data_IF_387221078350
#
_entry.id   IF_387221078350
#
_cell.length_a   1.000
_cell.length_b   1.000
_cell.length_c   1.000
_cell.angle_alpha   90.00
_cell.angle_beta   90.00
_cell.angle_gamma   90.00
#
_symmetry.space_group_name_H-M   'P 1'
#
loop_
_entity.id
_entity.type
_entity.pdbx_description
1 polymer ?
#
# COMPACT_ATOMS: atom_id res chain seq x y z
N UNK A 1 5.15 21.93 27.63
CA UNK A 1 4.69 22.66 29.38
C UNK A 1 3.19 21.81 29.34
N UNK A 2 3.11 21.19 30.28
CA UNK A 2 1.63 20.39 29.76
C UNK A 2 0.04 20.96 30.83
N UNK A 3 0.83 22.13 30.67
CA UNK A 3 -0.70 22.85 31.40
C UNK A 3 -1.76 24.07 30.49
N UNK A 4 -1.17 24.04 29.17
CA UNK A 4 -1.43 25.15 29.30
C UNK A 4 -2.44 25.16 28.15
N UNK A 5 -3.91 25.21 28.30
CA UNK A 5 -5.01 25.16 26.63
C UNK A 5 -5.13 24.94 25.49
N UNK A 6 -5.60 24.31 24.46
CA UNK A 6 -5.03 24.63 22.99
C UNK A 6 -5.03 26.36 22.65
N UNK A 7 -6.16 26.85 23.01
CA UNK A 7 -5.92 28.48 22.42
C UNK A 7 -5.60 29.75 22.81
N UNK A 8 -4.48 29.29 24.25
CA UNK A 8 -3.52 29.74 24.46
C UNK A 8 -2.42 29.62 24.40
N UNK A 9 -1.89 28.26 23.69
CA UNK A 9 -0.94 28.03 23.13
C UNK A 9 -0.91 28.63 21.64
N UNK A 10 -1.84 28.09 20.87
CA UNK A 10 -2.06 28.96 19.60
C UNK A 10 -2.13 30.40 19.57
N UNK A 11 -2.48 31.10 20.68
CA UNK A 11 -1.80 32.59 20.97
C UNK A 11 -0.74 32.95 21.18
N UNK A 12 -0.01 32.24 22.17
CA UNK A 12 1.87 32.25 22.47
C UNK A 12 2.37 32.43 21.00
N UNK A 13 2.02 30.86 21.02
CA UNK A 13 2.42 30.96 19.01
C UNK A 13 2.55 31.93 17.70
N UNK A 14 1.04 32.18 18.28
CA UNK A 14 0.97 33.63 16.95
C UNK A 14 1.93 34.91 17.40
N UNK A 15 1.90 34.99 18.82
CA UNK A 15 2.68 36.37 19.42
C UNK A 15 4.07 36.09 19.07
N UNK A 16 4.69 35.11 19.22
CA UNK A 16 5.47 34.35 19.55
C UNK A 16 6.42 34.45 18.16
N UNK A 17 5.64 34.20 16.83
CA UNK A 17 6.09 34.34 15.43
C UNK A 17 6.19 35.67 15.11
N UNK A 18 4.91 36.86 15.63
CA UNK A 18 5.32 38.05 15.33
C UNK A 18 6.25 38.91 15.85
N UNK A 19 6.65 38.39 17.16
CA UNK A 19 8.00 38.97 17.76
C UNK A 19 9.68 38.44 17.24
N UNK A 20 8.86 37.70 16.51
CA UNK A 20 10.33 36.95 15.72
C UNK A 20 11.38 35.84 17.00
N UNK A 21 10.20 35.27 17.82
CA UNK A 21 11.33 34.72 18.93
C UNK A 21 11.76 33.20 18.71
N UNK A 22 11.14 33.12 17.52
CA UNK A 22 11.38 31.65 16.82
C UNK A 22 12.76 32.00 16.00
N UNK A 23 13.48 33.17 15.64
CA UNK A 23 14.38 33.84 14.99
C UNK A 23 15.74 33.35 15.26
N UNK A 24 15.50 33.43 16.73
CA UNK A 24 17.15 33.07 17.97
C UNK A 24 17.06 31.62 18.13
N UNK A 25 16.44 30.82 18.06
CA UNK A 25 16.65 29.22 17.86
C UNK A 25 16.73 28.87 16.70
N UNK A 26 17.54 28.14 16.21
CA UNK A 26 17.86 27.56 14.58
C UNK A 26 17.17 27.24 13.99
N UNK A 27 15.54 27.66 14.08
CA UNK A 27 14.90 27.01 12.98
C UNK A 27 15.18 28.10 11.82
N UNK A 28 15.95 26.69 10.92
CA UNK A 28 15.66 27.19 9.72
C UNK A 28 14.30 26.93 9.35
N UNK A 29 13.73 28.07 8.52
CA UNK A 29 11.98 28.02 7.91
C UNK A 29 12.35 26.18 7.79
N UNK A 30 11.33 25.35 8.04
CA UNK A 30 11.28 24.28 7.18
C UNK A 30 11.27 24.20 5.31
N UNK A 31 12.89 23.81 4.77
CA UNK A 31 12.82 23.52 3.73
C UNK A 31 11.34 23.55 3.03
N UNK A 32 10.66 23.98 2.26
CA UNK A 32 9.61 23.19 1.31
C UNK A 32 10.00 22.50 0.57
N UNK A 33 10.39 21.26 0.91
CA UNK A 33 11.12 19.75 0.14
C UNK A 33 10.47 19.02 1.11
N UNK A 34 10.15 18.24 0.37
CA UNK A 34 9.62 16.57 1.21
C UNK A 34 10.62 15.08 -0.03
N UNK A 35 11.25 14.36 1.06
CA UNK A 35 11.04 13.19 0.28
C UNK A 35 10.39 12.41 -0.16
N UNK A 36 10.13 11.65 -1.10
CA UNK A 36 9.28 10.13 -1.57
C UNK A 36 10.41 9.04 -1.63
N UNK A 37 10.49 8.42 -0.92
CA UNK A 37 11.38 7.23 -1.24
C UNK A 37 10.95 6.18 -0.77
N UNK A 38 11.12 5.03 -2.17
CA UNK A 38 10.55 3.96 -2.44
C UNK A 38 11.47 2.86 -2.86
N UNK A 39 11.47 1.58 -3.52
CA UNK A 39 12.34 0.25 -3.69
C UNK A 39 11.78 0.71 -5.09
N UNK A 40 12.98 0.29 -6.18
CA UNK A 40 13.03 0.58 -7.22
C UNK A 40 12.58 -0.47 -8.35
N UNK A 41 12.50 -1.66 -7.52
CA UNK A 41 11.01 -2.37 -8.21
C UNK A 41 9.54 -2.20 -8.20
N UNK A 42 9.30 -1.51 -6.83
CA UNK A 42 7.92 -0.41 -6.84
C UNK A 42 8.04 0.51 -8.22
N UNK A 43 8.94 1.12 -8.14
CA UNK A 43 8.76 2.19 -9.05
C UNK A 43 8.94 1.76 -10.83
N UNK A 44 9.37 0.70 -11.16
CA UNK A 44 9.43 0.33 -12.51
C UNK A 44 8.22 -0.35 -13.12
N UNK A 45 7.59 -1.10 -12.21
CA UNK A 45 6.52 -1.92 -12.81
C UNK A 45 4.94 -1.76 -12.13
N UNK A 46 4.68 -1.43 -11.18
CA UNK A 46 3.50 -1.35 -10.57
C UNK A 46 2.70 0.12 -10.49
N UNK A 47 1.23 0.11 -11.09
CA UNK A 47 0.37 1.28 -11.43
C UNK A 47 0.17 1.71 -10.35
N UNK A 48 -0.11 0.62 -9.09
CA UNK A 48 -0.22 1.24 -7.89
C UNK A 48 0.99 2.06 -7.16
N UNK A 49 1.56 2.05 -7.14
CA UNK A 49 3.02 2.46 -6.83
C UNK A 49 2.76 4.26 -7.41
N UNK A 50 2.98 3.66 -8.98
CA UNK A 50 3.16 5.28 -10.03
C UNK A 50 1.63 6.25 -9.44
N UNK A 51 0.80 5.63 -9.08
CA UNK A 51 -0.46 6.24 -8.70
C UNK A 51 -0.57 6.90 -7.26
N UNK A 52 0.66 6.37 -6.58
CA UNK A 52 0.58 7.33 -5.38
C UNK A 52 1.34 8.32 -5.45
N UNK A 53 2.44 8.00 -6.10
CA UNK A 53 3.91 8.99 -6.94
C UNK A 53 2.89 10.17 -7.31
N UNK A 54 1.75 9.91 -8.40
CA UNK A 54 1.31 10.99 -8.69
C UNK A 54 0.70 11.85 -7.86
N UNK A 55 -0.15 11.28 -6.99
CA UNK A 55 -0.78 12.05 -5.92
C UNK A 55 0.09 12.49 -5.33
N UNK A 56 0.63 12.01 -4.55
CA UNK A 56 1.93 13.02 -3.41
C UNK A 56 2.56 13.94 -4.36
N UNK A 57 2.71 13.55 -5.37
CA UNK A 57 3.35 15.09 -6.38
C UNK A 57 2.42 15.97 -6.28
N UNK A 58 1.26 15.83 -6.48
CA UNK A 58 0.13 16.56 -7.14
C UNK A 58 -0.05 17.49 -5.59
N UNK A 59 -0.39 16.36 -4.13
CA UNK A 59 -0.47 17.20 -2.64
C UNK A 59 0.35 18.12 -2.66
N UNK A 60 1.80 17.38 -2.50
CA UNK A 60 2.72 18.34 -2.00
C UNK A 60 2.73 19.91 -2.21
N UNK A 61 2.33 19.59 -3.77
CA UNK A 61 2.68 21.11 -4.67
C UNK A 61 1.69 21.84 -4.07
N UNK A 62 -0.20 21.34 -4.17
CA UNK A 62 -1.39 21.87 -3.23
C UNK A 62 -0.69 22.30 -2.22
N UNK A 63 0.00 22.01 -0.91
CA UNK A 63 0.63 22.32 0.20
C UNK A 63 1.97 23.46 0.58
N UNK A 64 2.16 23.81 -0.99
CA UNK A 64 3.03 24.57 -0.85
C UNK A 64 4.67 24.10 -1.06
N UNK A 65 4.62 22.67 -0.99
CA UNK A 65 6.10 21.64 -0.79
C UNK A 65 5.89 21.19 -2.18
N UNK A 66 7.93 21.00 -2.58
CA UNK A 66 8.26 20.77 -3.75
C UNK A 66 8.83 19.02 -2.87
N UNK A 67 8.39 17.60 -3.72
CA UNK A 67 8.32 16.58 -3.35
C UNK A 67 9.55 16.36 -4.75
N UNK A 68 10.45 15.37 -3.99
CA UNK A 68 11.47 15.02 -4.35
C UNK A 68 11.46 13.17 -4.40
N UNK A 69 11.38 12.78 -5.27
CA UNK A 69 11.64 11.04 -5.37
C UNK A 69 12.90 10.53 -5.48
N UNK A 70 12.95 9.34 -4.43
CA UNK A 70 14.10 8.77 -4.81
C UNK A 70 13.91 6.79 -5.00
N UNK A 71 14.70 6.59 -5.59
CA UNK A 71 14.57 4.93 -5.62
C UNK A 71 16.25 4.50 -4.82
N UNK A 72 15.28 3.97 -3.94
CA UNK A 72 16.72 3.16 -2.98
C UNK A 72 17.66 2.42 -3.33
N UNK A 73 17.16 1.57 -4.63
CA UNK A 73 18.14 0.93 -5.62
C UNK A 73 19.65 1.55 -5.23
N UNK A 74 19.92 2.91 -5.23
CA UNK A 74 20.61 3.31 -5.76
C UNK A 74 21.94 3.61 -3.81
N UNK A 75 21.13 3.06 -3.04
CA UNK A 75 21.38 3.46 -1.36
C UNK A 75 21.34 2.64 -0.77
N UNK A 76 20.85 1.04 -1.24
CA UNK A 76 21.05 0.32 -0.11
C UNK A 76 22.41 -0.26 0.07
N UNK A 77 23.49 0.34 -0.19
CA UNK A 77 25.04 0.16 0.41
C UNK A 77 25.41 0.98 1.42
N UNK A 78 25.33 2.37 1.17
CA UNK A 78 25.25 3.56 1.71
C UNK A 78 25.01 4.17 2.65
N UNK A 79 24.81 4.08 3.92
CA UNK A 79 23.76 4.92 4.27
C UNK A 79 24.17 6.35 4.86
N UNK A 80 25.35 6.96 4.98
CA UNK A 80 25.62 7.70 4.78
C UNK A 80 25.83 8.66 3.84
N UNK A 81 25.71 8.00 2.50
CA UNK A 81 24.83 8.76 1.28
C UNK A 81 23.94 9.14 1.23
N UNK A 82 22.81 8.05 2.04
CA UNK A 82 22.09 8.46 2.09
C UNK A 82 21.51 9.77 3.31
N UNK A 83 22.02 9.73 4.08
CA UNK A 83 22.05 10.91 5.11
C UNK A 83 22.74 12.22 4.85
N UNK A 84 23.71 12.42 3.89
CA UNK A 84 24.51 13.37 2.98
C UNK A 84 23.51 13.48 2.21
N UNK A 85 23.19 13.51 1.36
CA UNK A 85 21.75 13.36 0.39
C UNK A 85 20.74 14.08 0.90
N UNK A 86 20.29 13.42 1.89
CA UNK A 86 19.13 14.38 2.81
C UNK A 86 19.20 15.65 2.97
N UNK A 87 20.35 15.78 3.63
CA UNK A 87 20.68 16.56 4.57
C UNK A 87 21.22 17.79 3.28
N UNK A 88 21.77 17.66 2.33
CA UNK A 88 22.35 18.81 1.47
C UNK A 88 20.87 19.25 0.45
N UNK A 89 20.14 18.39 -0.12
CA UNK A 89 18.78 18.57 -0.25
C UNK A 89 17.67 18.73 0.41
N UNK A 90 18.48 19.84 1.53
CA UNK A 90 17.59 20.16 2.24
C UNK A 90 16.31 19.79 2.87
N UNK A 91 15.88 18.54 2.85
CA UNK A 91 14.42 17.60 2.84
C UNK A 91 14.09 17.81 4.27
N UNK A 92 12.31 18.38 4.72
CA UNK A 92 11.75 18.82 5.83
C UNK A 92 11.30 17.55 6.57
N UNK A 93 10.78 16.52 5.96
CA UNK A 93 10.28 15.22 6.15
C UNK A 93 10.31 14.57 5.19
N UNK A 94 9.99 13.00 5.14
CA UNK A 94 10.28 11.89 4.41
C UNK A 94 8.75 10.93 4.65
N UNK A 95 7.96 10.53 3.07
CA UNK A 95 7.29 9.69 2.77
C UNK A 95 8.39 7.78 2.30
N UNK A 96 8.02 7.13 3.03
CA UNK A 96 8.40 6.18 2.88
C UNK A 96 7.19 5.47 1.77
N UNK A 97 7.53 4.88 0.72
CA UNK A 97 6.16 4.42 0.03
C UNK A 97 6.34 3.11 -0.43
N UNK A 98 5.43 1.79 0.56
CA UNK A 98 5.91 0.43 0.17
C UNK A 98 6.69 0.23 1.03
N UNK A 99 6.89 -1.35 0.60
CA UNK A 99 7.59 -2.32 1.93
C UNK A 99 9.40 -1.68 1.57
N UNK A 100 10.23 -1.80 2.33
CA UNK A 100 11.55 -1.19 2.28
C UNK A 100 11.85 -2.09 3.47
N UNK A 101 13.49 -2.41 3.06
CA UNK A 101 13.90 -3.58 4.42
C UNK A 101 14.29 -2.41 5.96
N UNK A 102 13.69 -3.05 6.75
CA UNK A 102 13.78 -2.45 8.15
C UNK A 102 15.26 -1.89 8.02
N UNK A 103 15.79 -2.16 8.16
CA UNK A 103 17.36 -1.97 8.20
C UNK A 103 17.57 -0.17 7.30
N UNK A 104 17.06 -0.49 6.19
CA UNK A 104 17.38 1.09 5.28
C UNK A 104 16.49 1.89 6.27
N UNK A 105 15.26 1.94 6.45
CA UNK A 105 13.99 2.57 7.00
C UNK A 105 14.78 2.75 8.52
N UNK A 106 15.21 2.22 9.06
CA UNK A 106 15.62 2.26 9.88
C UNK A 106 16.74 3.69 10.05
N UNK A 107 17.40 3.44 8.96
CA UNK A 107 18.58 4.58 8.87
C UNK A 107 18.04 6.07 8.44
N UNK A 108 16.92 5.77 7.23
CA UNK A 108 16.36 7.10 7.53
C UNK A 108 15.63 7.77 8.80
N UNK A 109 15.21 6.85 9.40
CA UNK A 109 14.45 7.77 10.79
C UNK A 109 15.72 7.69 11.47
N UNK A 110 16.86 7.31 11.55
CA UNK A 110 17.81 8.08 12.79
C UNK A 110 18.75 9.46 11.89
N UNK A 111 18.22 9.32 10.85
CA UNK A 111 18.44 11.15 10.37
C UNK A 111 17.73 12.28 10.91
N UNK A 112 16.59 11.91 11.89
CA UNK A 112 16.09 12.82 12.97
C UNK A 112 14.44 13.71 11.91
N UNK A 113 14.94 13.40 10.83
CA UNK A 113 13.60 13.88 10.30
C UNK A 113 12.53 13.36 10.57
N UNK A 114 11.08 13.93 10.21
CA UNK A 114 9.96 13.54 10.64
C UNK A 114 9.43 12.51 9.59
N UNK A 115 9.03 11.30 9.71
CA UNK A 115 8.90 10.35 8.63
C UNK A 115 7.59 9.72 9.13
N UNK A 116 7.14 9.43 7.35
CA UNK A 116 5.56 8.53 7.47
C UNK A 116 5.83 7.55 6.32
N UNK A 117 5.12 6.30 7.00
CA UNK A 117 5.27 4.98 5.83
C UNK A 117 3.74 4.93 5.63
N UNK A 118 3.89 4.89 4.57
CA UNK A 118 2.72 4.24 3.49
C UNK A 118 2.39 3.13 2.53
N UNK A 119 1.67 2.06 2.68
CA UNK A 119 1.25 0.64 2.42
C UNK A 119 2.32 -0.34 2.91
N UNK A 120 2.76 -0.31 4.09
CA UNK A 120 4.21 -1.35 4.79
C UNK A 120 4.19 -0.99 5.99
N UNK A 121 4.27 -2.01 7.28
CA UNK A 121 4.35 -1.80 8.16
C UNK A 121 5.89 -2.01 8.81
N UNK A 122 6.51 -1.43 10.21
CA UNK A 122 7.64 -2.09 10.38
C UNK A 122 7.33 -2.75 12.02
N UNK A 123 8.29 -3.79 12.19
CA UNK A 123 7.84 -4.09 13.70
C UNK A 123 8.73 -3.78 14.87
N UNK A 124 10.09 -3.43 14.35
CA UNK A 124 11.04 -2.64 15.34
C UNK A 124 11.01 -1.24 15.40
N UNK A 125 10.67 -0.79 14.65
CA UNK A 125 10.58 1.07 14.34
C UNK A 125 9.28 1.41 14.60
N UNK A 126 9.54 2.45 15.32
CA UNK A 126 7.96 3.58 15.32
C UNK A 126 8.15 4.70 14.50
N UNK A 127 7.35 4.51 13.69
CA UNK A 127 7.26 5.05 12.50
C UNK A 127 5.52 5.27 12.29
N UNK A 128 4.95 6.93 12.23
CA UNK A 128 3.58 6.93 11.75
C UNK A 128 3.30 6.06 10.63
N UNK A 129 2.64 5.10 10.59
CA UNK A 129 1.61 4.29 9.15
C UNK A 129 0.47 4.34 9.17
N UNK A 130 0.30 4.61 7.71
CA UNK A 130 -0.92 4.38 7.00
C UNK A 130 -0.70 3.57 5.60
N UNK A 131 -1.85 2.01 6.62
CA UNK A 131 -2.09 0.96 5.69
C UNK A 131 -3.41 0.63 5.73
N UNK A 132 -3.90 0.11 4.29
CA UNK A 132 -4.95 -0.37 3.95
C UNK A 132 -5.08 -1.39 4.81
N UNK A 133 -6.88 -1.96 5.72
CA UNK A 133 -6.94 -3.01 5.94
C UNK A 133 -6.79 -4.22 5.27
N UNK A 134 -6.19 -4.56 4.77
CA UNK A 134 -5.66 -6.19 3.93
C UNK A 134 -6.35 -6.96 4.94
N UNK A 135 -6.57 -7.30 5.38
CA UNK A 135 -7.40 -8.44 6.67
C UNK A 135 -8.74 -8.06 6.09
N UNK A 136 -9.35 -7.38 6.40
CA UNK A 136 -10.83 -6.85 6.10
C UNK A 136 -11.39 -7.05 4.66
N UNK A 137 -9.80 -6.28 3.51
CA UNK A 137 -10.08 -6.56 2.14
C UNK A 137 -10.03 -7.76 1.91
N UNK A 138 -9.86 -9.00 2.21
CA UNK A 138 -9.70 -10.68 2.62
C UNK A 138 -11.08 -10.98 3.10
N UNK A 139 -11.59 -10.68 3.63
CA UNK A 139 -13.00 -11.05 4.32
C UNK A 139 -14.46 -10.27 3.52
N UNK A 140 -14.05 -9.04 3.02
CA UNK A 140 -15.15 -8.69 2.03
C UNK A 140 -15.20 -9.63 0.88
N UNK A 141 -13.46 -9.52 0.76
CA UNK A 141 -13.81 -10.62 -1.06
C UNK A 141 -14.23 -11.98 -0.73
N UNK A 142 -13.84 -12.81 -0.05
CA UNK A 142 -14.28 -14.25 0.94
C UNK A 142 -16.17 -14.02 0.96
N UNK A 143 -16.60 -12.93 1.72
CA UNK A 143 -17.89 -12.68 2.35
C UNK A 143 -18.60 -12.60 0.61
N UNK A 144 -17.99 -12.17 -0.41
CA UNK A 144 -19.24 -11.59 -1.37
C UNK A 144 -19.25 -12.70 -2.10
N UNK A 145 -17.63 -13.35 -2.09
CA UNK A 145 -18.06 -14.78 -2.99
C UNK A 145 -18.79 -15.57 -3.04
N UNK A 146 -18.95 -15.55 -0.91
CA UNK A 146 -19.47 -16.48 -0.64
C UNK A 146 -20.86 -16.52 -0.57
N UNK A 147 -21.67 -15.10 -0.71
CA UNK A 147 -22.80 -14.26 -1.10
C UNK A 147 -23.31 -15.00 -2.48
N UNK A 148 -22.22 -14.73 -3.02
CA UNK A 148 -22.53 -15.37 -4.91
C UNK A 148 -22.37 -16.53 -5.17
N UNK A 149 -22.49 -17.68 -3.97
CA UNK A 149 -22.82 -19.29 -3.84
C UNK A 149 -21.50 -20.06 -4.38
N UNK A 150 -20.66 -19.12 -4.07
CA UNK A 150 -18.82 -19.77 -4.13
C UNK A 150 -18.38 -20.45 -3.31
N UNK A 151 -18.05 -21.86 -2.34
CA UNK A 151 -18.06 -22.79 -1.58
C UNK A 151 -16.33 -23.46 -1.89
N UNK A 152 -16.06 -23.59 -2.60
CA UNK A 152 -14.57 -23.74 -3.01
C UNK A 152 -13.61 -22.56 -3.12
N UNK A 153 -12.65 -22.19 -2.61
CA UNK A 153 -11.95 -20.89 -2.58
C UNK A 153 -10.90 -21.30 -2.66
N UNK A 154 -10.05 -20.24 -4.15
CA UNK A 154 -8.21 -20.20 -3.83
C UNK A 154 -7.99 -19.10 -3.70
N UNK A 155 -6.57 -19.51 -3.53
CA UNK A 155 -6.17 -17.61 -3.40
C UNK A 155 -4.72 -17.93 -4.33
N UNK A 156 -4.34 -16.62 -4.84
CA UNK A 156 -3.49 -16.01 -5.84
C UNK A 156 -2.86 -15.19 -5.51
N UNK A 157 -1.33 -15.27 -5.13
CA UNK A 157 0.23 -14.71 -5.06
C UNK A 157 0.81 -15.40 -3.56
N UNK A 158 1.91 -14.74 -3.94
CA UNK A 158 3.44 -14.90 -2.71
C UNK A 158 3.01 -13.91 -2.04
N UNK A 159 2.79 -14.92 -0.24
CA UNK A 159 2.48 -13.60 0.61
C UNK A 159 4.18 -13.35 1.71
N UNK A 160 5.07 -13.72 0.81
CA UNK A 160 6.01 -13.06 0.97
C UNK A 160 7.00 -12.46 -0.08
N UNK A 161 6.00 -12.00 -0.67
CA UNK A 161 6.40 -11.08 -1.72
C UNK A 161 6.22 -9.54 -1.04
N UNK A 162 4.96 -9.02 -0.14
CA UNK A 162 5.17 -7.48 0.68
C UNK A 162 4.47 -7.96 1.54
N UNK A 163 4.08 -6.92 2.67
CA UNK A 163 3.48 -6.95 4.05
C UNK A 163 1.63 -7.27 3.86
N UNK A 164 1.20 -6.37 2.81
CA UNK A 164 0.19 -6.57 1.97
C UNK A 164 -0.31 -7.62 1.31
N UNK A 165 0.27 -8.46 0.33
CA UNK A 165 0.21 -10.31 0.28
C UNK A 165 0.12 -11.14 1.12
N UNK A 166 0.98 -11.03 2.39
CA UNK A 166 0.82 -11.60 3.52
C UNK A 166 -0.28 -11.35 4.23
N UNK A 167 -0.57 -10.29 4.64
CA UNK A 167 -1.91 -10.02 5.64
C UNK A 167 -2.95 -10.07 4.44
N UNK A 168 -3.45 -10.41 3.14
CA UNK A 168 -4.46 -10.35 2.58
C UNK A 168 -4.59 -12.01 2.60
N UNK A 169 -3.52 -13.06 2.35
CA UNK A 169 -3.64 -14.35 2.77
C UNK A 169 -3.76 -14.44 3.93
N UNK A 170 -3.47 -14.19 4.85
CA UNK A 170 -4.13 -14.68 6.34
C UNK A 170 -5.41 -14.55 6.20
N UNK A 171 -5.64 -12.93 5.96
CA UNK A 171 -6.84 -12.43 6.29
C UNK A 171 -8.25 -13.92 5.27
N UNK A 172 -7.34 -14.05 4.21
CA UNK A 172 -8.69 -15.02 2.91
C UNK A 172 -8.19 -16.06 3.94
N UNK A 173 -7.56 -17.05 4.86
CA UNK A 173 -7.22 -18.51 5.59
C UNK A 173 -8.67 -17.86 6.81
N UNK A 174 -8.39 -16.82 7.51
CA UNK A 174 -9.13 -16.66 8.27
C UNK A 174 -10.79 -16.50 8.04
N UNK A 175 -10.83 -15.55 7.00
CA UNK A 175 -12.43 -15.60 6.37
C UNK A 175 -12.99 -16.82 6.15
N UNK A 176 -12.33 -18.31 5.29
CA UNK A 176 -12.78 -19.00 5.42
C UNK A 176 -12.81 -19.99 6.28
N UNK A 177 -12.41 -19.85 7.27
CA UNK A 177 -12.46 -20.56 8.64
C UNK A 177 -14.12 -19.72 9.28
N UNK A 178 -14.02 -18.83 9.49
CA UNK A 178 -15.14 -17.75 9.84
C UNK A 178 -16.39 -18.26 9.25
N UNK A 179 -16.00 -18.71 7.69
CA UNK A 179 -17.55 -19.20 6.91
C UNK A 179 -17.78 -20.43 6.80
N UNK A 180 -16.68 -21.65 7.74
CA UNK A 180 -16.83 -22.95 7.67
C UNK A 180 -16.31 -23.13 5.97
N UNK A 181 -15.50 -22.70 5.57
CA UNK A 181 -15.29 -23.32 4.06
C UNK A 181 -13.64 -23.65 4.19
N UNK A 182 -13.37 -24.81 3.47
CA UNK A 182 -12.11 -25.75 3.90
C UNK A 182 -10.85 -24.69 2.76
N UNK A 183 -9.75 -24.41 3.15
CA UNK A 183 -8.86 -24.09 2.63
C UNK A 183 -8.03 -25.30 2.34
N UNK A 184 -7.89 -25.17 0.84
CA UNK A 184 -7.65 -26.64 0.17
C UNK A 184 -6.27 -25.91 -0.54
N UNK A 185 -5.13 -26.77 0.33
CA UNK A 185 -3.60 -26.39 -0.64
C UNK A 185 -3.61 -26.28 -1.74
N UNK A 186 -4.02 -27.42 -2.71
CA UNK A 186 -4.00 -27.22 -4.43
C UNK A 186 -4.99 -26.02 -4.72
N UNK A 187 -5.65 -25.38 -4.46
CA UNK A 187 -6.21 -24.23 -4.54
C UNK A 187 -5.26 -22.64 -4.29
N UNK A 188 -4.45 -23.26 -3.50
CA UNK A 188 -3.21 -22.06 -3.15
C UNK A 188 -2.19 -21.91 -3.67
N UNK A 189 -2.61 -20.66 -4.66
CA UNK A 189 -0.98 -20.94 -5.84
C UNK A 189 -0.21 -19.70 -5.12
N UNK A 190 0.64 -20.00 -4.58
CA UNK A 190 1.75 -19.00 -3.60
C UNK A 190 2.88 -18.35 -4.34
N UNK A 191 3.16 -18.97 -5.84
CA UNK A 191 4.45 -18.74 -6.36
C UNK A 191 3.71 -17.20 -7.26
N UNK A 192 2.67 -17.42 -7.49
CA UNK A 192 2.91 -16.00 -8.92
C UNK A 192 3.13 -14.73 -8.03
N UNK A 193 3.52 -13.69 -8.24
CA UNK A 193 4.31 -12.43 -7.71
C UNK A 193 3.87 -11.18 -8.42
N UNK A 194 3.80 -10.15 -7.99
CA UNK A 194 2.82 -8.66 -8.76
C UNK A 194 3.73 -8.04 -9.58
N UNK A 195 5.60 -8.50 -9.74
CA UNK A 195 6.24 -8.15 -10.53
C UNK A 195 7.02 -9.18 -11.57
N UNK A 196 6.02 -10.09 -12.01
CA UNK A 196 6.78 -11.19 -12.67
C UNK A 196 6.57 -11.14 -13.76
N UNK A 197 7.70 -10.81 -14.71
CA UNK A 197 7.72 -10.50 -15.93
C UNK A 197 6.73 -10.99 -17.04
N UNK A 198 5.69 -12.32 -16.94
CA UNK A 198 4.68 -12.64 -17.61
C UNK A 198 4.03 -13.57 -16.48
N UNK A 199 3.13 -12.65 -15.74
CA UNK A 199 2.25 -12.93 -14.67
C UNK A 199 1.29 -14.26 -15.38
N UNK A 200 0.63 -14.15 -16.58
CA UNK A 200 0.00 -15.18 -16.85
C UNK A 200 0.31 -16.46 -17.27
N UNK A 201 1.66 -16.57 -17.77
CA UNK A 201 2.14 -17.56 -17.71
C UNK A 201 2.78 -18.51 -16.10
N UNK A 202 3.17 -17.32 -15.68
CA UNK A 202 3.25 -17.93 -14.05
C UNK A 202 2.28 -18.39 -13.79
N UNK A 203 1.06 -17.89 -13.66
CA UNK A 203 -0.48 -18.34 -13.30
C UNK A 203 -1.06 -19.61 -13.92
N UNK A 204 -0.88 -20.20 -15.39
CA UNK A 204 -0.69 -20.96 -15.79
C UNK A 204 0.26 -22.36 -15.47
N UNK A 205 1.38 -22.29 -15.37
CA UNK A 205 2.02 -23.26 -14.17
C UNK A 205 1.33 -23.18 -13.08
N UNK A 206 1.14 -22.57 -12.96
CA UNK A 206 0.66 -23.03 -10.67
C UNK A 206 -0.88 -23.84 -11.23
N UNK A 207 -1.57 -23.14 -12.25
CA UNK A 207 -2.62 -24.20 -12.59
C UNK A 207 -2.30 -25.88 -13.17
N UNK A 208 -1.35 -25.74 -13.30
CA UNK A 208 -0.84 -27.30 -13.57
C UNK A 208 -0.52 -28.12 -12.28
N UNK A 209 -0.89 -27.68 -11.39
CA UNK A 209 -0.31 -28.36 -9.96
C UNK A 209 -1.91 -28.58 -9.55
N UNK A 210 -3.21 -27.88 -10.32
CA UNK A 210 -4.53 -28.13 -9.62
C UNK A 210 -5.36 -29.03 -9.98
N UNK A 211 -5.40 -29.90 -9.59
CA UNK A 211 -6.59 -30.99 -10.12
C UNK A 211 -8.08 -30.42 -10.80
N UNK A 212 -8.58 -29.99 -9.85
CA UNK A 212 -10.20 -29.36 -9.81
C UNK A 212 -10.35 -27.98 -9.51
N UNK A 213 -10.51 -27.10 -10.56
CA UNK A 213 -10.37 -25.78 -10.00
C UNK A 213 -11.47 -25.24 -9.09
N UNK A 214 -11.26 -24.48 -8.21
CA UNK A 214 -12.58 -23.78 -7.46
C UNK A 214 -13.29 -22.70 -7.64
N UNK A 215 -14.20 -23.37 -7.26
CA UNK A 215 -15.68 -21.81 -7.90
C UNK A 215 -15.00 -20.61 -7.79
N UNK A 216 -13.64 -20.16 -7.32
CA UNK A 216 -13.61 -18.43 -7.78
C UNK A 216 -12.07 -18.45 -6.78
N UNK A 217 -11.08 -16.98 -7.18
CA UNK A 217 -9.89 -17.19 -6.85
C UNK A 217 -9.75 -16.01 -6.19
N UNK A 218 -9.38 -15.76 -4.95
CA UNK A 218 -9.10 -14.28 -4.53
C UNK A 218 -7.80 -13.93 -4.79
N UNK A 219 -7.57 -12.97 -5.33
CA UNK A 219 -6.12 -12.47 -6.20
C UNK A 219 -5.36 -11.55 -5.15
N UNK A 220 -4.16 -11.37 -4.47
CA UNK A 220 -3.90 -10.61 -4.12
C UNK A 220 -3.58 -9.47 -4.47
N UNK A 221 -3.75 -9.10 -5.72
CA UNK A 221 -3.81 -7.75 -6.30
C UNK A 221 -4.51 -7.89 -7.90
N UNK A 222 -4.90 -6.94 -8.51
CA UNK A 222 -5.46 -6.91 -9.78
C UNK A 222 -4.58 -7.15 -10.87
N UNK A 223 -3.22 -6.68 -10.88
CA UNK A 223 -2.17 -7.74 -11.60
C UNK A 223 -2.44 -9.01 -11.89
N UNK A 224 -2.78 -9.97 -10.53
CA UNK A 224 -2.60 -11.51 -10.78
C UNK A 224 -4.27 -11.37 -10.89
N UNK A 225 -5.21 -10.82 -10.79
CA UNK A 225 -6.09 -10.94 -11.26
C UNK A 225 -6.80 -11.02 -12.57
N UNK A 226 -5.86 -9.91 -13.21
CA UNK A 226 -6.01 -9.95 -14.63
C UNK A 226 -4.66 -10.78 -15.42
N UNK A 227 -4.29 -11.16 -14.88
CA UNK A 227 -3.43 -12.29 -15.63
C UNK A 227 -4.06 -13.76 -14.77
N UNK A 228 -4.51 -13.72 -13.99
CA UNK A 228 -5.49 -14.86 -13.59
C UNK A 228 -6.93 -15.43 -14.77
N UNK A 229 -7.35 -14.18 -15.18
CA UNK A 229 -8.58 -14.05 -16.29
C UNK A 229 -7.97 -14.80 -17.87
N UNK A 230 -6.83 -14.24 -17.83
CA UNK A 230 -5.88 -14.29 -19.23
C UNK A 230 -5.32 -16.06 -19.15
N UNK A 231 -5.00 -16.13 -17.93
CA UNK A 231 -4.49 -17.67 -17.89
C UNK A 231 -5.58 -18.85 -18.20
N UNK A 232 -6.55 -18.40 -17.15
CA UNK A 232 -8.29 -18.84 -17.24
C UNK A 232 -8.69 -19.46 -18.85
N UNK A 233 -8.98 -18.32 -19.97
CA UNK A 233 -9.31 -17.77 -20.62
C UNK A 233 -8.25 -18.70 -22.01
N UNK A 234 -6.90 -18.49 -21.80
CA UNK A 234 -6.07 -19.68 -22.97
C UNK A 234 -6.06 -20.91 -22.40
N UNK A 235 -6.99 -21.88 -21.16
CA UNK A 235 -7.04 -22.61 -21.31
C UNK A 235 -8.52 -23.15 -21.36
N UNK A 236 -9.71 -22.40 -21.97
CA UNK A 236 -10.83 -22.44 -22.20
C UNK A 236 -11.84 -22.28 -20.86
N UNK A 237 -10.95 -22.02 -19.80
CA UNK A 237 -12.45 -21.80 -18.86
C UNK A 237 -13.24 -20.58 -18.64
N UNK A 238 -14.26 -20.46 -18.81
CA UNK A 238 -14.73 -19.08 -18.84
C UNK A 238 -14.58 -18.36 -17.12
N UNK A 239 -14.46 -16.93 -17.44
CA UNK A 239 -14.68 -16.16 -16.10
C UNK A 239 -15.89 -14.86 -16.81
N UNK A 240 -17.04 -14.64 -15.88
CA UNK A 240 -17.00 -15.69 -14.23
C UNK A 240 -17.95 -16.76 -14.78
N UNK A 241 -18.38 -17.72 -15.27
CA UNK A 241 -18.61 -18.75 -15.46
C UNK A 241 -18.69 -20.07 -15.37
N UNK A 242 -17.79 -20.51 -15.32
CA UNK A 242 -16.37 -21.69 -14.28
C UNK A 242 -15.78 -20.61 -12.99
N UNK A 243 -15.07 -19.95 -13.02
CA UNK A 243 -14.31 -19.41 -12.02
C UNK A 243 -14.61 -18.01 -12.02
N UNK A 244 -14.87 -17.84 -10.83
CA UNK A 244 -14.69 -16.19 -10.03
C UNK A 244 -13.83 -16.15 -9.83
N UNK A 245 -13.42 -14.48 -10.08
CA UNK A 245 -12.04 -13.61 -9.63
C UNK A 245 -12.47 -12.52 -9.18
N UNK A 246 -12.13 -11.94 -7.94
CA UNK A 246 -11.75 -11.23 -7.36
C UNK A 246 -10.28 -10.78 -7.16
N UNK A 247 -10.13 -9.09 -7.26
CA UNK A 247 -8.61 -8.89 -7.08
C UNK A 247 -8.76 -7.61 -5.67
N UNK A 248 -7.36 -7.21 -5.96
CA UNK A 248 -7.47 -5.95 -4.63
C UNK A 248 -6.69 -4.51 -5.42
N UNK A 249 -7.21 -3.51 -5.17
CA UNK A 249 -6.43 -2.11 -5.72
C UNK A 249 -7.48 -1.01 -6.53
N UNK A 250 -8.53 -1.53 -7.03
CA UNK A 250 -9.60 -1.32 -7.80
C UNK A 250 -8.52 -0.47 -8.65
N UNK A 251 -7.85 -0.98 -9.60
CA UNK A 251 -6.56 -0.32 -10.72
C UNK A 251 -7.12 -0.04 -11.86
N UNK A 252 -7.54 0.76 -12.80
CA UNK A 252 -7.59 1.56 -14.34
C UNK A 252 -7.27 -0.18 -15.15
N UNK A 253 -6.30 -1.46 -15.09
CA UNK A 253 -6.17 -2.18 -15.69
C UNK A 253 -7.31 -3.41 -15.29
N UNK A 254 -7.56 -3.42 -13.88
CA UNK A 254 -8.81 -4.39 -13.63
C UNK A 254 -10.06 -4.12 -14.08
N UNK A 255 -10.33 -2.59 -14.44
CA UNK A 255 -11.45 -1.79 -14.85
C UNK A 255 -11.97 -1.96 -16.38
N UNK A 256 -10.55 -2.31 -17.07
CA UNK A 256 -10.97 -2.39 -19.01
C UNK A 256 -10.42 -3.96 -19.29
N UNK A 257 -9.98 -4.77 -18.57
CA UNK A 257 -10.26 -6.17 -18.16
C UNK A 257 -11.53 -6.63 -18.80
N UNK A 258 -11.59 -7.99 -19.54
CA UNK A 258 -12.62 -8.64 -19.72
C UNK A 258 -13.00 -10.15 -19.80
N UNK A 259 -13.43 -10.46 -18.73
CA UNK A 259 -14.68 -9.55 -17.74
C UNK A 259 -13.95 -8.12 -17.41
N UNK A 260 -14.53 -7.42 -16.79
CA UNK A 260 -13.92 -6.09 -15.72
C UNK A 260 -13.46 -7.21 -14.61
N UNK A 261 -12.99 -7.17 -13.70
CA UNK A 261 -12.35 -7.54 -12.17
C UNK A 261 -13.39 -6.90 -11.30
N UNK A 262 -13.62 -7.27 -10.31
CA UNK A 262 -14.37 -7.19 -9.14
C UNK A 262 -13.11 -7.17 -8.30
N UNK A 263 -13.29 -6.08 -7.37
CA UNK A 263 -11.69 -5.39 -7.15
C UNK A 263 -12.13 -4.84 -5.59
N UNK A 264 -11.25 -4.53 -4.83
CA UNK A 264 -11.34 -4.18 -3.20
C UNK A 264 -10.52 -2.70 -3.85
N UNK A 265 -11.01 -1.84 -3.40
CA UNK A 265 -10.86 -0.55 -2.87
C UNK A 265 -10.04 0.10 -2.01
N UNK A 266 -8.70 0.37 -2.23
CA UNK A 266 -7.98 0.35 -1.00
C UNK A 266 -7.49 1.95 -0.40
N UNK A 267 -8.37 2.89 -1.54
CA UNK A 267 -9.10 4.26 -1.33
C UNK A 267 -7.06 5.05 -0.88
N UNK A 268 -6.72 4.63 -2.17
CA UNK A 268 -5.33 4.69 -2.33
C UNK A 268 -5.01 6.94 -2.02
N UNK A 269 -5.95 7.59 -2.75
CA UNK A 269 -6.39 9.09 -2.82
C UNK A 269 -6.33 9.72 -1.15
N UNK A 270 -7.34 9.03 -0.51
CA UNK A 270 -7.56 9.03 1.00
C UNK A 270 -6.24 8.18 2.11
N UNK A 271 -5.60 7.39 1.74
CA UNK A 271 -4.58 7.12 2.09
C UNK A 271 -3.04 8.17 1.75
N UNK A 272 -2.64 8.76 0.55
CA UNK A 272 -2.41 9.80 0.00
C UNK A 272 -2.22 10.85 0.73
N UNK A 273 -3.25 11.19 0.92
CA UNK A 273 -4.11 12.72 1.44
C UNK A 273 -3.79 12.44 3.14
N UNK A 274 -4.14 11.51 3.98
CA UNK A 274 -4.11 11.60 5.03
C UNK A 274 -2.16 11.38 6.05
N UNK A 275 -2.14 10.75 4.67
CA UNK A 275 -0.07 10.71 5.15
C UNK A 275 0.63 11.94 4.59
N UNK A 276 -0.05 12.27 3.66
CA UNK A 276 0.80 13.68 3.35
C UNK A 276 0.77 14.97 4.41
N UNK A 277 -0.61 14.79 4.52
CA UNK A 277 -0.72 16.23 5.59
C UNK A 277 -0.10 15.43 7.27
N UNK A 278 -0.36 14.23 7.47
CA UNK A 278 0.40 14.36 8.45
C UNK A 278 1.82 14.34 9.00
N UNK A 279 2.97 14.08 7.43
CA UNK A 279 3.97 14.36 7.55
C UNK A 279 4.12 16.40 7.60
N UNK A 280 3.12 16.49 6.96
CA UNK A 280 3.48 18.16 6.82
C UNK A 280 3.39 18.36 7.91
N UNK A 281 2.10 18.33 8.81
CA UNK A 281 2.16 18.28 10.30
C UNK A 281 3.22 18.31 11.21
N UNK A 282 4.15 17.22 11.32
CA UNK A 282 5.18 17.28 11.47
C UNK A 282 6.23 17.99 11.28
N UNK A 283 6.25 18.28 9.89
CA UNK A 283 7.40 19.18 9.67
C UNK A 283 6.92 20.21 10.13
N UNK A 284 5.84 20.70 10.06
CA UNK A 284 4.96 21.99 11.10
C UNK A 284 5.06 22.40 12.79
N UNK A 285 5.26 21.16 13.19
CA UNK A 285 5.95 21.29 14.85
C UNK A 285 4.93 20.44 15.34
N UNK A 286 4.33 19.65 14.84
CA UNK A 286 3.03 19.10 15.63
C UNK A 286 3.98 17.60 16.52
N UNK A 287 4.23 17.17 17.59
CA UNK A 287 4.46 16.72 17.89
C UNK A 287 4.60 14.97 17.70
N UNK A 288 5.50 14.41 17.20
CA UNK A 288 5.60 13.32 16.59
C UNK A 288 5.20 12.13 17.48
N UNK A 289 3.82 11.36 16.67
CA UNK A 289 3.07 10.35 17.57
C UNK A 289 3.38 8.82 16.67
N UNK A 290 3.91 8.14 16.43
CA UNK A 290 4.06 6.81 15.54
C UNK A 290 2.92 5.79 15.95
N UNK A 291 2.22 6.29 15.60
CA UNK A 291 0.68 5.61 15.13
C UNK A 291 0.63 4.85 13.75
N UNK A 292 -0.18 3.73 13.96
CA UNK A 292 -0.65 2.92 12.67
C UNK A 292 -2.34 3.01 12.63
N UNK A 293 -2.48 3.49 11.60
CA UNK A 293 -3.83 3.94 10.73
C UNK A 293 -4.14 3.03 9.91
N UNK A 294 -5.05 2.09 10.09
CA UNK A 294 -6.23 1.19 9.16
C UNK A 294 -6.27 2.06 8.17
N UNK A 295 -6.83 2.04 6.89
CA UNK A 295 -7.53 2.93 6.11
C UNK A 295 -8.43 1.78 5.72
N UNK A 296 -10.09 1.88 6.03
CA UNK A 296 -10.86 1.12 5.50
C UNK A 296 -10.90 0.79 3.80
N UNK A 297 -11.83 -0.04 3.46
CA UNK A 297 -11.48 -0.87 2.18
C UNK A 297 -12.96 -1.25 1.72
N UNK A 298 -12.80 -1.01 0.09
CA UNK A 298 -14.58 -1.13 -0.60
C UNK A 298 -14.74 -1.85 -1.21
N UNK A 299 -15.24 -2.86 -1.15
CA UNK A 299 -15.58 -3.98 -2.76
C UNK A 299 -16.49 -3.12 -3.37
N UNK A 300 -15.74 -3.31 -5.06
CA UNK A 300 -16.36 -2.67 -5.86
C UNK A 300 -16.45 -3.69 -7.29
N UNK A 301 -17.96 -4.02 -7.67
CA UNK A 301 -18.26 -4.96 -8.06
C UNK A 301 -17.98 -4.60 -9.92
N UNK A 302 -17.44 -5.91 -10.69
CA UNK A 302 -16.79 -5.66 -12.02
C UNK A 302 -18.01 -6.88 -12.50
N UNK A 303 -17.70 -7.32 -13.67
CA UNK A 303 -18.02 -8.73 -14.36
C UNK A 303 -17.27 -10.08 -14.03
N UNK A 304 -16.25 -9.99 -13.48
CA UNK A 304 -15.39 -10.83 -13.33
C UNK A 304 -16.21 -12.05 -12.03
N UNK A 305 -17.29 -11.88 -11.64
CA UNK A 305 -17.99 -12.92 -10.43
C UNK A 305 -19.28 -13.15 -11.00
N UNK A 306 -20.06 -14.77 -10.84
CA UNK A 306 -21.26 -15.19 -10.74
C UNK A 306 -22.16 -14.42 -10.28
N UNK A 307 -22.83 -14.11 -10.52
CA UNK A 307 -23.92 -13.34 -9.74
C UNK A 307 -25.02 -14.86 -9.46
N UNK A 308 -25.63 -14.66 -8.17
CA UNK A 308 -26.19 -15.74 -7.62
C UNK A 308 -27.73 -15.91 -8.29
#
# INVERSE_FOLDING_TARGET
MPNVNHDTRARICGIAAELGYYAHKSHRTPSQKLGLISTGAHLKDSYFYMAFQKLFLGMAYEHGYQMMVFDNEYWDRDSQALRRWLTESEISGVLILGDMEETLAANIVSCGLPVVAVGTRYHSLRVCTYIEDNTEAAYQAVQYLYTCGCRKMGFIGDPMYSTAFGERYDGFCSALRRFGLPCDPQHLLLTPRADDADIPRTIDRALDQVDELPDAFFCANDYLGVGAAKALFLRGVSVPGEVSLVGVDNNPLGKIALPSLTSIDVHCRQQAELSIRKLISFVCGEEYDPLRFLVPTELVQGDSVKQA
#
